data_IF_037517635294
#
_entry.id   IF_037517635294
#
_cell.length_a   1.000
_cell.length_b   1.000
_cell.length_c   1.000
_cell.angle_alpha   90.00
_cell.angle_beta   90.00
_cell.angle_gamma   90.00
#
_symmetry.space_group_name_H-M   'P 1'
#
loop_
_entity.id
_entity.type
_entity.pdbx_description
1 polymer ?
#
# COMPACT_ATOMS: atom_id res chain seq x y z
N UNK A 1 4.44 -19.63 5.83
CA UNK A 1 4.74 -18.08 5.12
C UNK A 1 3.35 -17.69 4.86
N UNK A 2 3.25 -16.34 5.24
CA UNK A 2 1.94 -15.65 5.17
C UNK A 2 2.43 -14.32 4.26
N UNK A 3 1.61 -13.51 3.74
CA UNK A 3 1.44 -12.74 2.61
C UNK A 3 0.88 -11.86 3.56
N UNK A 4 1.51 -10.13 3.46
CA UNK A 4 1.45 -9.31 3.88
C UNK A 4 1.14 -8.00 3.16
N UNK A 5 -0.22 -8.15 3.02
CA UNK A 5 -0.92 -6.63 2.33
C UNK A 5 -0.51 -5.24 3.18
N UNK A 6 -0.35 -4.48 2.47
CA UNK A 6 -0.36 -3.14 2.90
C UNK A 6 -0.42 -2.22 1.99
N UNK A 7 -1.49 -1.41 2.54
CA UNK A 7 -2.63 -0.59 2.10
C UNK A 7 -2.00 1.01 2.61
N UNK A 8 -1.90 1.45 1.45
CA UNK A 8 -1.64 3.29 1.69
C UNK A 8 -2.67 4.22 1.22
N UNK A 9 -2.66 4.28 -0.04
CA UNK A 9 -3.58 5.38 -0.99
C UNK A 9 -4.62 4.32 -1.94
N UNK A 10 -4.37 3.11 -1.86
CA UNK A 10 -5.15 2.42 -2.88
C UNK A 10 -6.63 1.45 -2.37
N UNK A 11 -6.83 2.37 -1.46
CA UNK A 11 -8.06 1.95 -0.87
C UNK A 11 -9.35 1.19 -1.70
N UNK A 12 -8.88 0.86 -2.49
CA UNK A 12 -10.22 0.19 -3.50
C UNK A 12 -9.84 -1.48 -3.62
N UNK A 13 -10.93 -2.29 -3.47
CA UNK A 13 -11.11 -3.93 -3.40
C UNK A 13 -10.95 -4.00 -4.91
N UNK A 14 -11.37 -3.70 -5.91
CA UNK A 14 -10.88 -3.87 -7.72
C UNK A 14 -9.48 -3.09 -8.09
N UNK A 15 -9.08 -3.46 -9.43
CA UNK A 15 -8.15 -2.76 -9.79
C UNK A 15 -6.82 -2.45 -8.46
N UNK A 16 -6.53 -3.20 -7.26
CA UNK A 16 -5.62 -3.24 -6.38
C UNK A 16 -5.03 -4.77 -6.38
N UNK A 17 -3.81 -4.38 -7.55
CA UNK A 17 -2.06 -5.47 -7.31
C UNK A 17 -2.14 -6.03 -6.15
N UNK A 18 -1.27 -4.96 -5.57
CA UNK A 18 -1.03 -5.43 -4.13
C UNK A 18 -2.22 -6.66 -3.17
N UNK A 19 -3.33 -6.05 -3.40
CA UNK A 19 -4.39 -6.62 -2.82
C UNK A 19 -4.37 -8.21 -3.38
N UNK A 20 -5.19 -7.93 -4.64
CA UNK A 20 -4.70 -9.38 -5.60
C UNK A 20 -3.89 -10.43 -5.65
N UNK A 21 -2.30 -10.08 -5.53
CA UNK A 21 -1.59 -10.78 -5.42
C UNK A 21 -0.96 -11.48 -4.15
N UNK A 22 -1.38 -10.52 -3.48
CA UNK A 22 -1.24 -10.88 -1.76
C UNK A 22 -2.53 -11.77 -1.03
N UNK A 23 -3.24 -11.68 -1.29
CA UNK A 23 -4.66 -12.76 -1.53
C UNK A 23 -4.61 -13.87 -1.97
N UNK A 24 -3.99 -14.39 -2.91
CA UNK A 24 -3.32 -15.16 -4.22
C UNK A 24 -3.42 -16.69 -3.04
N UNK A 25 -3.10 -16.78 -1.72
CA UNK A 25 -2.76 -17.44 -0.82
C UNK A 25 -3.77 -17.05 0.42
N UNK A 26 -4.50 -18.09 0.93
CA UNK A 26 -5.53 -18.21 1.46
C UNK A 26 -4.62 -17.83 3.35
N UNK A 27 -3.44 -17.61 3.60
CA UNK A 27 -2.65 -17.14 4.59
C UNK A 27 -2.28 -15.74 4.23
N UNK A 28 -3.25 -14.88 4.17
CA UNK A 28 -2.23 -13.71 4.21
C UNK A 28 -3.16 -12.41 5.34
N UNK A 29 -3.04 -11.08 5.54
CA UNK A 29 -3.15 -10.29 6.64
C UNK A 29 -3.02 -8.75 5.92
N UNK A 30 -3.96 -7.88 5.96
CA UNK A 30 -3.81 -6.69 5.22
C UNK A 30 -4.09 -6.04 6.53
N UNK A 31 -2.95 -4.78 6.11
CA UNK A 31 -2.90 -3.49 7.09
C UNK A 31 -2.99 -2.48 6.30
N UNK A 32 -3.86 -1.41 6.60
CA UNK A 32 -3.57 -0.07 7.21
C UNK A 32 -2.05 0.95 7.30
N UNK A 33 -1.19 1.29 7.10
CA UNK A 33 -0.53 2.27 7.60
C UNK A 33 -1.19 3.53 7.81
N UNK A 34 -1.43 3.87 9.38
CA UNK A 34 -2.00 5.59 9.82
C UNK A 34 -0.33 5.80 10.74
N UNK A 35 0.32 7.03 9.83
CA UNK A 35 1.11 7.19 10.53
C UNK A 35 0.46 9.27 10.64
N UNK A 36 0.87 9.09 11.67
CA UNK A 36 0.13 10.59 12.42
C UNK A 36 0.78 11.65 11.91
N UNK A 37 1.89 11.32 12.04
CA UNK A 37 3.06 12.52 11.43
C UNK A 37 3.16 12.81 9.77
N UNK A 38 2.84 11.76 9.97
CA UNK A 38 2.56 12.37 8.13
C UNK A 38 1.14 13.03 7.77
N UNK A 39 -0.28 12.74 8.54
CA UNK A 39 -1.61 13.53 8.28
C UNK A 39 -1.21 15.07 9.11
N UNK A 40 -0.14 15.48 10.31
CA UNK A 40 0.27 16.62 10.84
C UNK A 40 1.29 17.32 9.71
N UNK A 41 2.17 17.01 9.78
CA UNK A 41 3.26 17.21 8.92
C UNK A 41 3.00 18.08 7.34
N UNK A 42 1.93 17.55 6.70
CA UNK A 42 1.10 17.78 5.53
C UNK A 42 0.39 18.85 5.30
N UNK A 43 -0.43 19.25 6.62
CA UNK A 43 -1.12 20.45 6.50
C UNK A 43 -2.45 19.49 6.01
N UNK A 44 -3.02 18.42 6.35
CA UNK A 44 -4.05 17.43 5.80
C UNK A 44 -4.69 18.02 6.58
N UNK A 45 -6.26 18.33 6.11
CA UNK A 45 -7.13 18.64 6.67
C UNK A 45 -8.14 17.79 7.27
N UNK A 46 -9.00 17.99 8.49
CA UNK A 46 -10.13 16.83 8.87
C UNK A 46 -11.17 16.08 8.08
N UNK A 47 -11.62 17.03 6.96
CA UNK A 47 -11.92 16.35 5.75
C UNK A 47 -11.57 15.51 5.34
N UNK A 48 -10.23 15.43 4.83
CA UNK A 48 -9.25 14.46 4.12
C UNK A 48 -9.36 13.60 5.27
N UNK A 49 -8.55 13.78 6.38
CA UNK A 49 -8.39 12.54 7.26
C UNK A 49 -10.09 11.60 7.38
N UNK A 50 -11.33 12.42 7.12
CA UNK A 50 -12.63 11.71 7.39
C UNK A 50 -12.91 11.01 6.22
N UNK A 51 -12.43 11.64 4.94
CA UNK A 51 -12.67 10.69 3.83
C UNK A 51 -11.73 9.37 3.61
N UNK A 52 -10.40 9.36 3.94
CA UNK A 52 -9.56 8.45 4.08
C UNK A 52 -10.40 7.39 5.06
N UNK A 53 -10.62 7.71 6.35
CA UNK A 53 -11.92 6.82 7.32
C UNK A 53 -12.96 6.67 6.49
N UNK A 54 -13.70 6.83 5.93
CA UNK A 54 -15.22 6.89 5.39
C UNK A 54 -14.06 5.58 4.13
N UNK A 55 -13.25 5.59 3.24
CA UNK A 55 -13.05 4.81 2.19
C UNK A 55 -12.87 3.20 3.15
N UNK A 56 -11.49 3.45 4.29
CA UNK A 56 -11.55 2.18 4.57
C UNK A 56 -12.27 1.21 5.08
N UNK A 57 -13.35 2.13 5.96
CA UNK A 57 -14.78 1.65 6.61
C UNK A 57 -15.41 0.64 5.28
N UNK A 58 -15.44 1.60 4.01
CA UNK A 58 -16.17 0.86 3.30
C UNK A 58 -15.32 -0.14 2.43
N UNK A 59 -13.75 -0.15 2.39
CA UNK A 59 -13.32 -1.47 2.26
C UNK A 59 -13.20 -2.47 3.11
N UNK A 60 -13.06 -2.46 4.51
CA UNK A 60 -13.42 -3.07 5.29
C UNK A 60 -14.59 -3.76 5.00
N UNK A 61 -15.06 -3.23 4.86
CA UNK A 61 -17.06 -4.27 4.75
C UNK A 61 -17.05 -5.18 3.49
N UNK A 62 -16.34 -4.64 2.37
CA UNK A 62 -16.24 -5.24 1.37
C UNK A 62 -15.22 -6.44 1.36
N UNK A 63 -13.96 -6.27 2.32
CA UNK A 63 -13.26 -7.53 2.87
C UNK A 63 -13.94 -8.40 3.44
N UNK A 64 -14.50 -8.49 4.61
CA UNK A 64 -15.74 -8.76 5.49
C UNK A 64 -16.15 -9.95 4.72
N UNK A 65 -16.95 -9.32 3.77
CA UNK A 65 -17.85 -10.23 2.77
C UNK A 65 -17.29 -11.45 1.84
N UNK A 66 -16.07 -11.07 2.43
CA UNK A 66 -15.00 -12.29 1.56
C UNK A 66 -14.16 -13.01 2.60
N UNK A 67 -14.42 -12.72 3.78
CA UNK A 67 -13.81 -13.20 5.18
C UNK A 67 -12.34 -12.96 5.27
N UNK A 68 -12.18 -11.69 4.99
CA UNK A 68 -10.91 -10.75 5.52
C UNK A 68 -11.25 -9.17 5.97
N UNK A 69 -10.61 -8.84 6.76
CA UNK A 69 -10.55 -7.40 7.43
C UNK A 69 -9.08 -6.83 7.09
N UNK A 70 -9.50 -5.60 7.15
CA UNK A 70 -8.74 -4.59 7.53
C UNK A 70 -7.93 -4.51 8.89
N UNK A 71 -6.35 -4.72 9.10
CA UNK A 71 -6.08 -3.90 10.48
C UNK A 71 -5.29 -2.76 10.13
N UNK A 72 -5.83 -1.46 11.23
CA UNK A 72 -4.70 -0.63 11.20
C UNK A 72 -3.73 -0.48 12.20
N UNK A 73 -2.49 -0.23 11.61
CA UNK A 73 -1.05 -0.19 12.36
C UNK A 73 -0.85 1.57 12.55
N UNK A 74 -1.19 1.80 13.74
CA UNK A 74 -0.60 3.59 14.12
C UNK A 74 1.07 3.28 14.23
N UNK A 75 1.68 4.18 13.32
CA UNK A 75 2.88 4.36 13.21
C UNK A 75 3.80 4.45 11.88
N UNK A 76 5.05 4.89 11.90
CA UNK A 76 5.73 5.32 10.74
C UNK A 76 5.96 3.49 10.15
N UNK A 77 6.91 3.77 8.65
CA UNK A 77 7.23 2.38 8.42
C UNK A 77 8.32 1.69 9.18
N UNK A 78 9.21 2.49 9.78
CA UNK A 78 10.29 2.08 11.12
C UNK A 78 9.39 1.39 11.74
N UNK A 79 8.57 1.82 12.16
CA UNK A 79 7.76 0.93 13.37
C UNK A 79 6.78 0.09 13.11
N UNK A 80 6.38 -0.46 11.66
CA UNK A 80 6.16 -1.49 11.35
C UNK A 80 7.00 -2.65 10.73
N UNK A 81 8.36 -1.90 10.29
CA UNK A 81 9.37 -2.78 10.11
C UNK A 81 9.69 -3.58 11.06
N UNK A 82 9.52 -3.22 12.15
CA UNK A 82 10.27 -3.49 13.63
C UNK A 82 9.02 -4.57 13.74
N UNK A 83 7.63 -4.01 13.44
CA UNK A 83 6.71 -5.12 14.44
C UNK A 83 6.34 -6.22 13.28
N UNK A 84 6.84 -5.92 11.98
CA UNK A 84 6.68 -7.03 11.12
C UNK A 84 8.11 -8.42 11.57
N UNK A 85 8.96 -7.46 11.38
CA UNK A 85 10.23 -8.80 12.01
C UNK A 85 10.32 -9.38 13.31
N UNK A 86 9.33 -8.60 14.07
CA UNK A 86 9.29 -9.60 15.48
C UNK A 86 8.23 -10.43 15.73
N UNK A 87 7.16 -10.67 14.76
CA UNK A 87 5.99 -11.48 14.84
C UNK A 87 5.94 -12.30 13.60
N UNK A 88 7.28 -12.28 12.48
CA UNK A 88 6.83 -13.27 11.13
C UNK A 88 8.01 -13.56 10.61
N UNK A 89 8.75 -14.86 10.40
CA UNK A 89 8.99 -15.18 10.42
C UNK A 89 9.93 -15.70 8.80
N UNK A 90 8.20 -16.39 7.92
CA UNK A 90 8.62 -16.32 6.82
C UNK A 90 7.11 -15.86 6.42
N UNK A 91 7.56 -14.78 5.58
CA UNK A 91 6.68 -13.55 4.39
C UNK A 91 6.99 -12.81 3.75
N UNK A 92 6.38 -12.67 2.75
CA UNK A 92 6.04 -11.62 1.82
C UNK A 92 5.35 -10.39 2.07
N UNK A 93 5.99 -9.28 1.72
CA UNK A 93 5.27 -8.11 1.64
C UNK A 93 4.60 -7.81 0.02
N UNK A 94 3.42 -6.79 0.51
CA UNK A 94 2.89 -6.58 -1.26
C UNK A 94 2.19 -5.23 -0.72
N UNK A 95 2.94 -4.11 -1.77
CA UNK A 95 2.70 -2.44 -1.73
C UNK A 95 2.50 -2.69 -3.03
N UNK A 96 1.74 -1.55 -3.14
CA UNK A 96 1.79 -0.51 -4.48
C UNK A 96 2.25 0.56 -4.39
N UNK A 97 2.91 0.82 -5.54
CA UNK A 97 4.01 2.29 -5.23
C UNK A 97 3.24 3.24 -4.92
N UNK A 98 4.56 3.50 -3.89
CA UNK A 98 4.15 4.55 -3.25
C UNK A 98 4.65 6.27 -4.16
N UNK A 99 3.62 7.04 -4.70
CA UNK A 99 3.28 8.29 -5.49
C UNK A 99 2.97 9.42 -4.61
N UNK A 100 3.21 9.54 -3.34
CA UNK A 100 2.73 10.24 -2.32
C UNK A 100 3.71 11.16 -2.13
N UNK A 101 3.99 12.56 -1.46
CA UNK A 101 4.86 13.70 -0.55
C UNK A 101 6.02 12.54 -0.40
N UNK A 102 6.77 13.35 -0.29
CA UNK A 102 8.36 13.81 -0.06
C UNK A 102 8.52 12.91 1.36
N UNK A 103 8.09 12.92 2.17
CA UNK A 103 8.12 12.40 3.34
C UNK A 103 7.71 10.68 3.18
N UNK A 104 6.73 10.61 2.99
CA UNK A 104 6.30 9.12 3.19
C UNK A 104 6.63 8.49 1.85
N UNK A 105 7.26 9.17 1.07
CA UNK A 105 7.92 8.10 0.05
C UNK A 105 9.55 8.12 0.01
N UNK A 106 9.86 9.23 1.29
CA UNK A 106 11.45 8.82 2.22
C UNK A 106 11.55 7.65 2.73
N UNK A 107 10.18 7.36 3.51
CA UNK A 107 9.99 6.20 4.46
C UNK A 107 9.40 5.17 3.70
N UNK A 108 9.00 5.00 2.67
CA UNK A 108 8.67 3.60 1.44
C UNK A 108 9.72 3.46 0.82
N UNK A 109 11.04 4.57 0.61
CA UNK A 109 12.15 4.13 0.00
C UNK A 109 12.98 3.33 0.44
N UNK A 110 13.11 3.71 2.01
CA UNK A 110 14.04 3.10 3.12
C UNK A 110 13.50 1.67 3.04
N UNK A 111 12.03 1.81 3.20
CA UNK A 111 11.22 -0.37 3.55
C UNK A 111 11.64 -1.01 2.70
N UNK A 112 11.17 0.22 1.23
CA UNK A 112 11.58 -1.13 0.48
C UNK A 112 13.62 -1.32 0.21
N UNK A 113 14.37 -0.71 0.45
CA UNK A 113 15.53 -1.06 0.50
C UNK A 113 15.78 -1.80 1.93
N UNK A 114 15.00 -2.06 2.76
CA UNK A 114 14.87 -2.96 3.92
C UNK A 114 14.80 -3.87 4.10
N UNK A 115 13.60 -4.31 3.12
CA UNK A 115 13.19 -5.68 2.88
C UNK A 115 13.29 -6.61 1.83
N UNK A 116 14.35 -5.65 0.70
CA UNK A 116 14.76 -5.74 -0.60
C UNK A 116 14.01 -7.26 -0.94
N UNK A 117 14.66 -7.95 -1.29
CA UNK A 117 13.23 -8.95 -1.83
C UNK A 117 11.62 -9.62 -1.45
N UNK A 118 11.56 -9.37 0.30
CA UNK A 118 10.61 -9.73 0.88
C UNK A 118 9.49 -8.95 -0.01
N UNK A 119 10.08 -7.56 -0.11
CA UNK A 119 8.97 -6.52 -0.60
C UNK A 119 8.75 -6.78 -2.34
N UNK A 120 7.29 -6.95 -2.45
CA UNK A 120 6.88 -7.07 -3.88
C UNK A 120 5.86 -5.70 -4.15
N UNK A 121 6.65 -4.60 -4.98
CA UNK A 121 6.04 -3.49 -5.48
C UNK A 121 5.47 -3.77 -6.31
N UNK A 122 4.16 -3.11 -6.91
CA UNK A 122 3.40 -2.82 -8.28
C UNK A 122 3.16 -1.76 -8.56
N UNK A 123 3.08 -1.38 -9.50
CA UNK A 123 2.66 -0.18 -10.30
C UNK A 123 1.36 -0.01 -10.34
N UNK A 124 0.72 1.29 -10.17
CA UNK A 124 -0.81 1.28 -10.28
C UNK A 124 -0.86 1.43 -11.77
N UNK A 125 -1.70 1.14 -12.66
CA UNK A 125 -2.00 1.60 -13.86
C UNK A 125 -2.22 2.67 -14.35
N UNK A 126 -1.66 3.08 -15.19
CA UNK A 126 -1.57 4.71 -16.10
C UNK A 126 -0.76 5.61 -15.76
N UNK A 127 0.24 4.84 -14.32
CA UNK A 127 1.40 6.04 -13.85
C UNK A 127 2.44 5.36 -14.64
N UNK A 128 3.27 6.19 -15.07
CA UNK A 128 4.56 5.76 -15.70
C UNK A 128 5.56 6.56 -14.51
N UNK A 129 6.35 5.92 -13.67
CA UNK A 129 7.52 6.28 -13.12
C UNK A 129 8.86 6.66 -13.17
N UNK A 130 8.79 5.98 -14.46
CA UNK A 130 10.34 6.18 -14.81
C UNK A 130 10.25 6.73 -16.62
N UNK A 131 11.26 7.61 -16.92
CA UNK A 131 11.58 7.57 -18.25
C UNK A 131 10.32 9.08 -18.41
N UNK A 132 9.92 9.92 -18.36
CA UNK A 132 9.15 10.48 -18.54
C UNK A 132 9.21 10.83 -20.09
N UNK A 133 8.30 9.93 -20.99
CA UNK A 133 8.45 10.35 -22.54
C UNK A 133 7.07 10.30 -22.67
N UNK A 134 6.18 11.24 -23.50
CA UNK A 134 5.14 11.10 -23.96
C UNK A 134 4.38 10.30 -24.49
N UNK A 135 5.57 9.74 -25.75
CA UNK A 135 5.31 9.07 -26.76
C UNK A 135 5.12 7.87 -26.61
N UNK A 136 6.06 7.25 -25.32
CA UNK A 136 6.46 6.22 -24.77
C UNK A 136 5.13 5.91 -24.16
N UNK A 137 4.48 6.60 -23.25
CA UNK A 137 3.59 6.65 -22.59
C UNK A 137 2.10 6.28 -23.19
N UNK A 138 1.90 7.09 -24.11
CA UNK A 138 0.43 7.06 -25.13
C UNK A 138 0.88 5.30 -25.48
N UNK A 139 2.12 4.84 -26.08
CA UNK A 139 1.82 3.29 -26.53
C UNK A 139 1.93 2.60 -25.49
N UNK A 140 2.65 2.87 -24.63
CA UNK A 140 1.97 1.77 -23.32
C UNK A 140 0.75 1.72 -22.52
N UNK A 141 0.26 2.91 -22.81
CA UNK A 141 -1.69 3.29 -22.45
C UNK A 141 -2.21 2.12 -23.20
N UNK A 142 -1.98 2.41 -24.90
CA UNK A 142 -2.82 1.49 -25.83
C UNK A 142 -2.20 0.01 -25.40
N UNK A 143 -1.28 -0.33 -24.93
CA UNK A 143 -0.66 -1.72 -24.53
C UNK A 143 -1.34 -2.03 -23.44
N UNK A 144 -1.69 -1.45 -22.12
CA UNK A 144 -2.04 -2.12 -20.84
C UNK A 144 -4.04 -1.77 -20.85
N UNK A 145 -4.70 -1.41 -22.06
CA UNK A 145 -6.35 -0.90 -22.06
C UNK A 145 -6.55 -1.53 -22.81
#
# INVERSE_FOLDING_TARGET
>A
MIDIVILNRNLRLHDNAALFYGSLRSNYIVIYLYDENYWEANGKSTRQLKFSNDCIEELNNSLQDIGSEINIFEGSFNDLKKWIEANFIDYFIHMNHCTDISYFRKGFEKFKKDFGSKLRVYDDFGLQLTNFDRDAWSKNWNRIM
#
